data_IF_471167892899
#
_entry.id   IF_471167892899
#
_cell.length_a   1.000
_cell.length_b   1.000
_cell.length_c   1.000
_cell.angle_alpha   90.00
_cell.angle_beta   90.00
_cell.angle_gamma   90.00
#
_symmetry.space_group_name_H-M   'P 1'
#
loop_
_entity.id
_entity.type
_entity.pdbx_description
1 polymer ?
#
# COMPACT_ATOMS: atom_id res chain seq x y z
N UNK A 1 6.42 10.82 16.69
CA UNK A 1 5.70 11.37 15.91
C UNK A 1 6.55 11.50 14.31
N UNK A 2 7.91 10.88 14.47
CA UNK A 2 8.08 10.03 12.92
C UNK A 2 7.93 8.92 12.04
N UNK A 3 7.42 8.01 12.85
CA UNK A 3 6.79 7.06 12.19
C UNK A 3 5.46 7.32 11.40
N UNK A 4 4.95 7.92 12.28
CA UNK A 4 3.08 8.32 11.55
C UNK A 4 3.62 9.17 10.06
N UNK A 5 4.47 9.99 10.15
CA UNK A 5 4.53 11.17 8.64
C UNK A 5 5.29 10.09 7.94
N UNK A 6 5.82 9.27 8.65
CA UNK A 6 6.59 7.85 6.94
C UNK A 6 6.05 7.16 6.48
N UNK A 7 4.50 6.67 6.97
CA UNK A 7 3.45 5.91 6.68
C UNK A 7 2.06 6.76 5.63
N UNK A 8 2.03 7.93 7.01
CA UNK A 8 1.40 9.15 5.61
C UNK A 8 2.08 9.38 4.64
N UNK A 9 3.72 9.73 4.23
CA UNK A 9 4.16 10.31 3.43
C UNK A 9 3.98 8.61 1.83
N UNK A 10 3.73 7.70 2.43
CA UNK A 10 4.04 6.28 1.58
C UNK A 10 2.85 6.33 1.46
N UNK A 11 1.46 5.95 2.29
CA UNK A 11 0.10 6.34 1.40
C UNK A 11 0.08 6.92 0.78
N UNK A 12 0.01 8.34 1.15
CA UNK A 12 -0.12 9.78 -0.29
C UNK A 12 0.59 9.17 -1.79
N UNK A 13 1.91 8.81 -1.05
CA UNK A 13 2.77 8.23 -2.40
C UNK A 13 2.42 7.27 -3.46
N UNK A 14 1.93 6.42 -2.74
CA UNK A 14 0.97 5.09 -3.66
C UNK A 14 -0.32 5.26 -4.08
N UNK A 15 -0.85 6.52 -3.06
CA UNK A 15 -2.22 7.08 -4.05
C UNK A 15 -2.31 8.18 -5.18
N UNK A 16 -0.75 9.23 -4.93
CA UNK A 16 -0.98 9.72 -6.10
C UNK A 16 -0.13 9.01 -7.18
N UNK A 17 0.46 8.04 -7.35
CA UNK A 17 0.71 6.96 -8.45
C UNK A 17 -0.41 6.08 -8.92
N UNK A 18 -1.04 5.62 -8.08
CA UNK A 18 -1.96 4.95 -8.76
C UNK A 18 -3.16 5.58 -9.47
N UNK A 19 -3.26 7.42 -8.75
CA UNK A 19 -4.28 8.06 -8.95
C UNK A 19 -3.84 8.25 -10.93
N UNK A 20 -2.55 8.84 -10.63
CA UNK A 20 -1.89 8.90 -12.06
C UNK A 20 -1.75 8.05 -12.81
N UNK A 21 -1.78 6.73 -12.60
CA UNK A 21 -1.78 5.35 -13.63
C UNK A 21 -3.45 5.41 -13.92
N UNK A 22 -3.99 5.44 -13.01
CA UNK A 22 -5.79 5.54 -13.30
C UNK A 22 -6.61 6.59 -14.52
N UNK A 23 -5.89 7.90 -14.14
CA UNK A 23 -5.95 8.96 -14.98
C UNK A 23 -5.38 8.25 -16.15
N UNK A 24 -4.56 8.18 -16.65
CA UNK A 24 -3.68 8.13 -18.06
C UNK A 24 -4.65 6.71 -18.64
N UNK A 25 -5.12 5.89 -17.49
CA UNK A 25 -5.42 4.69 -18.00
C UNK A 25 -6.78 4.78 -18.95
N UNK A 26 -7.80 5.50 -17.96
CA UNK A 26 -8.90 6.03 -18.46
C UNK A 26 -9.00 7.03 -19.42
N UNK A 27 -7.88 7.98 -19.77
CA UNK A 27 -7.79 8.83 -20.50
C UNK A 27 -7.33 7.75 -21.84
N UNK A 28 -6.86 6.80 -21.99
CA UNK A 28 -6.48 5.61 -23.30
C UNK A 28 -8.14 4.89 -23.77
N UNK A 29 -8.50 4.59 -22.77
CA UNK A 29 -9.81 3.95 -22.64
C UNK A 29 -10.59 4.50 -23.47
N UNK A 30 -10.88 6.32 -22.81
CA UNK A 30 -11.83 7.02 -23.73
C UNK A 30 -11.32 6.97 -24.91
N UNK A 31 -10.64 7.61 -25.62
CA UNK A 31 -9.43 7.86 -27.01
C UNK A 31 -9.75 6.53 -27.80
N UNK A 32 -9.57 5.50 -27.33
CA UNK A 32 -10.07 4.04 -28.29
C UNK A 32 -11.18 4.01 -28.46
N UNK A 33 -12.36 4.15 -27.30
CA UNK A 33 -14.05 3.89 -27.70
C UNK A 33 -14.34 5.24 -28.05
N UNK A 34 -13.85 5.79 -28.21
CA UNK A 34 -14.64 7.35 -29.06
C UNK A 34 -14.12 7.09 -30.35
N UNK A 35 -13.01 6.51 -30.50
CA UNK A 35 -12.72 6.37 -32.28
C UNK A 35 -13.45 4.83 -32.75
N UNK A 36 -13.23 3.96 -31.57
CA UNK A 36 -14.37 2.48 -31.98
C UNK A 36 -15.76 2.75 -32.16
N UNK A 37 -16.90 3.99 -31.69
CA UNK A 37 -17.82 4.26 -31.61
C UNK A 37 -17.79 4.93 -33.15
N UNK A 38 -16.99 5.42 -33.00
CA UNK A 38 -16.84 6.39 -34.49
C UNK A 38 -16.99 5.61 -35.56
N UNK A 39 -16.09 4.43 -35.83
CA UNK A 39 -15.42 3.73 -36.87
C UNK A 39 -17.54 3.02 -36.89
N UNK A 40 -17.84 1.77 -35.53
CA UNK A 40 -18.95 1.23 -35.70
C UNK A 40 -20.12 2.22 -36.04
N UNK A 41 -20.37 3.50 -36.06
CA UNK A 41 -21.54 4.10 -36.64
C UNK A 41 -21.86 4.21 -38.20
N UNK A 42 -20.40 4.73 -38.40
CA UNK A 42 -20.00 4.75 -39.80
C UNK A 42 -20.39 3.50 -40.69
N UNK A 43 -19.69 2.10 -40.06
CA UNK A 43 -20.12 0.57 -40.50
C UNK A 43 -21.61 0.45 -40.68
N UNK A 44 -22.44 0.77 -38.95
CA UNK A 44 -23.42 0.55 -39.08
C UNK A 44 -24.40 1.55 -40.24
N UNK A 45 -24.10 2.81 -39.76
CA UNK A 45 -25.13 3.92 -40.94
C UNK A 45 -24.69 3.01 -42.68
N UNK A 46 -23.79 2.26 -43.05
CA UNK A 46 -23.15 2.00 -44.34
C UNK A 46 -24.18 0.64 -44.63
N UNK A 47 -24.47 -0.25 -43.87
CA UNK A 47 -24.82 -1.33 -43.59
C UNK A 47 -26.43 -0.86 -43.47
N UNK A 48 -27.64 0.00 -42.97
CA UNK A 48 -28.89 0.36 -42.92
C UNK A 48 -28.93 1.31 -44.54
N UNK A 49 -27.94 1.92 -44.49
CA UNK A 49 -28.54 2.27 -45.84
C UNK A 49 -28.27 1.57 -47.11
N UNK A 50 -27.69 0.52 -46.92
CA UNK A 50 -27.81 -0.67 -48.44
C UNK A 50 -28.55 -1.59 -48.23
N UNK A 51 -29.10 -1.43 -46.83
CA UNK A 51 -30.39 -2.72 -46.83
C UNK A 51 -31.49 -2.25 -46.65
N UNK A 52 -31.84 -0.80 -46.39
CA UNK A 52 -33.01 0.01 -47.07
C UNK A 52 -32.61 0.40 -48.93
N UNK A 53 -32.00 0.50 -48.94
CA UNK A 53 -31.95 0.98 -50.76
C UNK A 53 -32.31 -0.41 -51.32
N UNK A 54 -31.19 -1.60 -50.61
CA UNK A 54 -32.04 -2.75 -51.60
C UNK A 54 -33.28 -2.97 -51.26
N UNK A 55 -34.30 -2.69 -50.44
CA UNK A 55 -35.34 -3.58 -50.27
C UNK A 55 -35.94 -1.78 -51.05
N UNK A 56 -35.88 -1.01 -51.88
CA UNK A 56 -36.43 0.43 -52.14
C UNK A 56 -36.14 -0.61 -53.77
N UNK A 57 -34.92 -0.49 -54.01
CA UNK A 57 -34.76 -1.45 -54.84
C UNK A 57 -35.37 -2.49 -55.93
N UNK A 58 -35.60 -3.67 -54.95
CA UNK A 58 -36.80 -4.63 -54.75
C UNK A 58 -38.05 -4.21 -54.86
N UNK A 59 -38.39 -3.09 -54.32
CA UNK A 59 -39.95 -2.53 -54.35
C UNK A 59 -40.06 -2.00 -56.20
N UNK A 60 -38.98 -1.14 -56.58
CA UNK A 60 -39.10 -0.48 -57.66
C UNK A 60 -39.06 -1.66 -58.99
N UNK A 61 -38.08 -2.96 -58.70
CA UNK A 61 -37.78 -4.08 -59.73
C UNK A 61 -39.38 -4.67 -59.94
N UNK A 62 -39.60 -4.69 -59.00
CA UNK A 62 -41.36 -5.61 -58.59
C UNK A 62 -42.24 -4.58 -59.39
N UNK A 63 -41.89 -3.38 -59.85
CA UNK A 63 -42.94 -2.61 -60.68
C UNK A 63 -44.08 -1.81 -59.38
N UNK A 64 -43.56 -1.63 -58.45
CA UNK A 64 -44.17 -1.01 -57.91
C UNK A 64 -44.34 0.62 -58.23
N UNK A 65 -45.32 1.63 -57.90
CA UNK A 65 -45.24 2.40 -58.32
C UNK A 65 -44.18 3.63 -57.57
N UNK A 66 -43.34 4.78 -58.04
CA UNK A 66 -42.33 4.84 -57.08
C UNK A 66 -43.07 5.97 -55.84
N UNK A 67 -43.91 6.78 -56.15
CA UNK A 67 -44.79 7.59 -55.21
C UNK A 67 -45.06 6.32 -54.11
N UNK A 68 -45.55 4.90 -54.63
CA UNK A 68 -46.16 4.29 -53.60
C UNK A 68 -44.96 4.01 -52.45
N UNK A 69 -43.46 3.68 -53.55
CA UNK A 69 -42.71 3.24 -52.18
C UNK A 69 -42.36 4.55 -51.46
N UNK A 70 -42.30 5.94 -51.88
CA UNK A 70 -42.28 6.91 -51.03
C UNK A 70 -43.20 6.58 -49.81
N UNK A 71 -43.91 6.70 -49.92
CA UNK A 71 -45.38 6.73 -48.84
C UNK A 71 -44.85 5.24 -47.80
N UNK A 72 -44.47 4.12 -48.34
CA UNK A 72 -44.22 2.97 -47.45
C UNK A 72 -42.93 3.69 -46.73
N UNK A 73 -41.89 3.99 -47.23
CA UNK A 73 -40.84 4.10 -46.01
C UNK A 73 -41.15 5.43 -44.95
N UNK A 74 -41.79 6.23 -45.91
CA UNK A 74 -41.92 7.63 -44.84
C UNK A 74 -42.93 6.86 -43.74
N UNK A 75 -43.74 6.37 -44.43
CA UNK A 75 -44.61 5.66 -43.09
C UNK A 75 -43.94 4.77 -42.04
N UNK A 76 -42.62 4.31 -42.86
CA UNK A 76 -41.94 3.43 -41.41
C UNK A 76 -41.03 4.31 -40.79
N UNK A 77 -40.30 5.42 -41.22
CA UNK A 77 -39.20 6.11 -40.50
C UNK A 77 -40.28 7.16 -39.82
N UNK A 78 -41.39 7.60 -40.12
CA UNK A 78 -42.31 8.44 -39.39
C UNK A 78 -42.46 8.41 -38.09
N UNK A 79 -42.13 10.06 -37.38
CA UNK A 79 -42.19 9.61 -35.46
C UNK A 79 -41.20 8.88 -34.85
N UNK A 80 -39.89 8.49 -35.89
CA UNK A 80 -38.89 7.68 -35.44
C UNK A 80 -38.17 8.76 -34.83
N UNK A 81 -36.77 8.47 -34.00
CA UNK A 81 -36.29 9.46 -33.35
C UNK A 81 -35.47 10.05 -34.28
N UNK A 82 -35.95 11.13 -34.59
CA UNK A 82 -34.74 12.20 -35.04
C UNK A 82 -33.86 13.02 -34.33
N UNK A 83 -33.84 12.82 -33.31
CA UNK A 83 -32.89 13.65 -32.13
C UNK A 83 -31.33 12.45 -32.22
N UNK A 84 -31.36 11.63 -32.34
CA UNK A 84 -30.16 10.71 -31.74
C UNK A 84 -29.58 10.01 -33.38
N UNK A 85 -30.27 9.62 -33.72
CA UNK A 85 -29.80 8.34 -34.91
C UNK A 85 -31.40 8.01 -36.38
N UNK A 86 -31.12 8.11 -37.46
CA UNK A 86 -32.88 8.31 -38.72
C UNK A 86 -31.99 8.46 -39.86
N UNK A 87 -32.89 7.72 -40.30
CA UNK A 87 -32.65 7.36 -42.01
C UNK A 87 -33.88 8.35 -42.59
N UNK A 88 -33.40 9.24 -43.29
CA UNK A 88 -34.02 10.20 -44.56
C UNK A 88 -33.97 9.71 -46.12
N UNK A 89 -34.54 10.17 -47.25
CA UNK A 89 -34.30 10.17 -48.21
C UNK A 89 -34.24 11.31 -49.13
N UNK A 90 -33.80 11.17 -50.11
CA UNK A 90 -33.17 12.75 -50.94
C UNK A 90 -33.81 12.27 -52.63
N UNK A 91 -34.02 13.24 -53.42
CA UNK A 91 -34.00 12.69 -54.89
C UNK A 91 -32.06 13.34 -55.63
N UNK A 92 -31.44 13.13 -56.11
CA UNK A 92 -30.30 13.68 -56.91
C UNK A 92 -30.44 15.04 -57.04
N UNK A 93 -31.40 15.90 -57.11
CA UNK A 93 -31.08 17.56 -56.93
C UNK A 93 -31.16 17.93 -55.48
N UNK A 94 -31.24 17.17 -54.20
CA UNK A 94 -31.30 17.41 -53.13
C UNK A 94 -32.71 17.99 -52.41
N UNK A 95 -33.59 17.42 -53.20
CA UNK A 95 -34.86 17.22 -52.26
C UNK A 95 -35.32 16.50 -51.23
N UNK A 96 -36.01 16.34 -50.17
CA UNK A 96 -35.66 15.46 -49.18
C UNK A 96 -37.45 14.82 -49.29
N UNK A 97 -37.31 13.84 -50.16
CA UNK A 97 -38.75 12.63 -50.06
C UNK A 97 -38.98 11.89 -48.53
N UNK A 98 -37.99 11.47 -48.08
CA UNK A 98 -38.74 11.07 -46.48
C UNK A 98 -37.84 11.86 -45.83
N UNK A 99 -38.63 12.05 -44.50
CA UNK A 99 -38.10 12.20 -43.12
C UNK A 99 -38.98 11.98 -41.93
N UNK A 100 -38.10 11.52 -40.85
CA UNK A 100 -38.80 11.15 -39.81
C UNK A 100 -39.31 12.37 -39.07
N UNK A 101 -39.38 13.31 -39.18
CA UNK A 101 -40.43 14.75 -39.01
C UNK A 101 -40.70 15.26 -40.50
N UNK A 102 -42.65 15.05 -40.78
CA UNK A 102 -43.18 15.11 -42.07
C UNK A 102 -42.55 16.45 -42.03
N UNK A 103 -42.33 17.42 -41.39
CA UNK A 103 -43.06 19.07 -41.62
C UNK A 103 -41.28 19.42 -42.39
N UNK A 104 -40.30 18.31 -41.85
CA UNK A 104 -39.14 18.40 -43.00
C UNK A 104 -39.08 18.11 -44.73
N UNK A 105 -39.94 17.06 -44.78
CA UNK A 105 -40.15 16.62 -46.57
C UNK A 105 -40.28 17.69 -47.41
N UNK A 106 -39.80 17.68 -48.60
CA UNK A 106 -40.18 18.87 -49.56
C UNK A 106 -39.47 19.60 -49.22
N UNK A 107 -38.05 20.20 -48.30
CA UNK A 107 -37.03 20.89 -48.60
C UNK A 107 -36.28 20.72 -49.19
N UNK A 108 -35.62 21.58 -49.73
CA UNK A 108 -33.78 21.15 -50.76
C UNK A 108 -32.74 21.90 -50.01
N UNK A 109 -32.03 20.79 -49.76
CA UNK A 109 -30.55 21.17 -49.20
C UNK A 109 -30.12 22.11 -50.69
N UNK A 110 -29.43 22.86 -50.23
CA UNK A 110 -28.16 24.20 -50.41
C UNK A 110 -27.20 24.11 -50.30
N UNK A 111 -25.89 24.34 -51.12
CA UNK A 111 -24.79 24.51 -50.60
C UNK A 111 -24.36 25.49 -49.91
N UNK A 112 -25.26 26.51 -49.28
CA UNK A 112 -24.95 27.05 -48.19
C UNK A 112 -25.47 26.47 -46.95
N UNK A 113 -26.31 25.54 -47.06
CA UNK A 113 -27.15 25.77 -45.41
C UNK A 113 -26.42 24.03 -44.78
N UNK A 114 -25.61 23.28 -46.00
CA UNK A 114 -24.95 21.87 -45.47
C UNK A 114 -23.68 21.57 -46.03
N UNK A 115 -22.78 21.29 -45.40
CA UNK A 115 -21.46 20.66 -45.68
C UNK A 115 -21.49 19.20 -45.39
N UNK A 116 -20.41 18.77 -46.16
CA UNK A 116 -20.03 17.29 -46.27
C UNK A 116 -18.50 17.45 -45.83
N UNK A 117 -18.05 16.76 -44.99
CA UNK A 117 -16.80 16.52 -44.74
C UNK A 117 -15.91 15.01 -45.15
N UNK A 118 -15.07 14.88 -45.79
CA UNK A 118 -14.84 13.47 -46.36
C UNK A 118 -13.15 13.86 -45.92
N UNK A 119 -12.68 13.18 -45.43
CA UNK A 119 -10.67 13.06 -45.19
C UNK A 119 -10.20 14.59 -45.25
N UNK A 120 -11.09 15.31 -43.87
CA UNK A 120 -10.65 16.65 -43.83
C UNK A 120 -11.16 17.95 -45.32
N UNK A 121 -11.94 17.43 -46.30
CA UNK A 121 -11.82 18.12 -47.56
C UNK A 121 -13.53 18.61 -47.16
N UNK A 122 -13.98 20.08 -46.70
CA UNK A 122 -15.46 20.29 -46.73
C UNK A 122 -16.01 20.55 -48.74
N UNK A 123 -17.02 19.98 -49.01
CA UNK A 123 -17.55 19.97 -49.89
C UNK A 123 -19.55 20.20 -49.44
N UNK A 124 -19.96 21.09 -50.38
CA UNK A 124 -21.85 21.06 -50.70
C UNK A 124 -21.80 19.58 -50.22
N UNK A 125 -22.96 19.65 -48.85
CA UNK A 125 -24.30 18.12 -48.92
C UNK A 125 -24.61 17.59 -50.44
N UNK A 126 -25.02 18.60 -51.32
CA UNK A 126 -25.82 18.85 -52.61
C UNK A 126 -24.74 17.89 -53.74
N UNK A 127 -23.81 18.11 -53.34
CA UNK A 127 -22.64 17.86 -54.60
C UNK A 127 -22.75 16.41 -54.51
N UNK A 128 -22.77 15.56 -52.98
CA UNK A 128 -22.53 14.48 -52.52
C UNK A 128 -23.98 13.28 -53.26
N UNK A 129 -25.27 14.80 -53.18
CA UNK A 129 -26.64 13.73 -53.65
C UNK A 129 -26.33 13.61 -55.01
N UNK A 130 -25.67 14.92 -55.58
CA UNK A 130 -25.86 14.57 -57.15
C UNK A 130 -25.01 13.90 -57.91
N UNK A 131 -23.53 13.63 -56.98
CA UNK A 131 -22.95 12.35 -56.89
C UNK A 131 -23.40 11.23 -57.66
N UNK A 132 -24.83 10.72 -57.08
CA UNK A 132 -25.05 9.77 -56.86
C UNK A 132 -24.70 8.06 -56.25
N UNK A 133 -23.59 8.76 -55.45
CA UNK A 133 -22.72 7.44 -55.29
C UNK A 133 -22.77 7.47 -53.81
N UNK A 134 -22.22 6.08 -53.61
CA UNK A 134 -22.00 5.73 -51.82
C UNK A 134 -20.82 6.62 -51.33
N UNK A 135 -21.47 7.13 -49.79
CA UNK A 135 -20.36 7.41 -48.86
C UNK A 135 -21.11 8.05 -47.75
N UNK A 136 -19.64 7.98 -47.02
CA UNK A 136 -19.62 8.12 -45.56
C UNK A 136 -18.89 9.63 -44.92
N UNK A 137 -19.54 9.90 -44.32
CA UNK A 137 -18.84 11.51 -43.80
C UNK A 137 -19.29 12.66 -42.89
N UNK A 138 -18.67 13.19 -42.42
CA UNK A 138 -19.42 14.42 -41.08
C UNK A 138 -20.06 15.36 -42.15
N UNK A 139 -21.37 15.72 -41.56
CA UNK A 139 -22.70 16.40 -42.60
C UNK A 139 -22.42 17.43 -41.47
N UNK A 140 -22.26 18.52 -41.55
CA UNK A 140 -21.68 20.23 -40.44
C UNK A 140 -22.86 21.14 -41.20
N UNK A 141 -23.68 22.20 -40.50
CA UNK A 141 -24.80 23.00 -41.05
C UNK A 141 -24.31 24.38 -40.39
N UNK A 142 -23.75 25.22 -40.99
CA UNK A 142 -22.62 26.35 -40.73
C UNK A 142 -23.90 27.78 -40.54
N UNK A 143 -25.06 27.34 -40.96
CA UNK A 143 -26.32 28.23 -40.90
C UNK A 143 -27.18 28.16 -39.82
N UNK A 144 -27.51 27.02 -39.73
CA UNK A 144 -28.16 26.59 -38.03
C UNK A 144 -27.78 25.61 -36.76
N UNK A 145 -27.22 26.92 -36.69
CA UNK A 145 -26.24 27.04 -35.26
C UNK A 145 -26.87 26.16 -34.49
N UNK A 146 -28.35 25.66 -34.18
CA UNK A 146 -28.73 25.45 -33.03
C UNK A 146 -28.73 23.81 -33.59
N UNK A 147 -28.21 23.49 -35.20
CA UNK A 147 -28.15 22.01 -35.34
C UNK A 147 -27.15 21.37 -35.38
N UNK A 148 -27.19 20.52 -34.75
CA UNK A 148 -25.80 19.88 -34.47
C UNK A 148 -25.33 18.58 -35.49
N UNK A 149 -24.14 18.79 -35.50
CA UNK A 149 -23.39 17.61 -36.84
C UNK A 149 -23.80 16.56 -36.64
N UNK A 150 -23.79 15.51 -37.85
CA UNK A 150 -24.17 14.18 -37.91
C UNK A 150 -23.19 13.84 -38.69
N UNK A 151 -22.98 12.48 -38.42
CA UNK A 151 -22.48 11.61 -39.74
C UNK A 151 -23.37 10.87 -40.04
N UNK A 152 -23.01 11.26 -41.17
CA UNK A 152 -24.33 11.12 -42.42
C UNK A 152 -23.33 9.58 -43.64
N UNK A 153 -24.17 8.82 -43.58
CA UNK A 153 -24.23 7.72 -44.62
C UNK A 153 -24.94 7.76 -45.94
N UNK A 154 -24.89 7.84 -46.89
CA UNK A 154 -25.62 7.98 -48.05
C UNK A 154 -25.53 6.25 -49.22
N UNK A 155 -26.63 6.22 -50.08
CA UNK A 155 -26.55 5.22 -50.90
C UNK A 155 -27.42 5.65 -52.13
N UNK A 156 -27.02 5.23 -53.21
CA UNK A 156 -28.01 5.31 -54.53
C UNK A 156 -28.72 3.89 -54.02
N UNK A 157 -30.06 4.43 -54.70
CA UNK A 157 -31.42 3.19 -55.04
C UNK A 157 -31.16 3.15 -56.42
N UNK A 158 -30.99 1.82 -56.69
CA UNK A 158 -30.76 1.79 -58.33
C UNK A 158 -32.35 1.86 -58.86
N UNK A 159 -32.26 1.83 -60.24
CA UNK A 159 -33.71 2.39 -60.69
C UNK A 159 -34.04 3.66 -60.57
N UNK A 160 -33.73 4.09 -59.75
CA UNK A 160 -34.05 5.70 -59.33
C UNK A 160 -33.52 7.14 -59.44
N UNK A 161 -33.42 8.11 -59.39
CA UNK A 161 -33.12 8.94 -58.74
C UNK A 161 -32.82 9.39 -57.45
N UNK A 162 -32.59 8.30 -56.32
CA UNK A 162 -33.01 8.47 -54.95
C UNK A 162 -31.51 7.93 -54.07
N UNK A 163 -31.14 8.57 -53.03
CA UNK A 163 -30.24 8.69 -52.17
C UNK A 163 -30.94 8.20 -50.87
N UNK A 164 -30.67 7.48 -50.86
CA UNK A 164 -31.18 6.80 -48.67
C UNK A 164 -30.14 7.17 -48.10
N UNK A 165 -30.23 8.26 -46.76
CA UNK A 165 -29.51 8.87 -46.27
C UNK A 165 -29.78 7.88 -44.83
N UNK A 166 -28.62 7.91 -43.55
CA UNK A 166 -28.45 7.26 -42.79
C UNK A 166 -27.80 8.28 -41.47
N UNK A 167 -28.36 9.05 -40.86
CA UNK A 167 -27.84 10.21 -39.45
C UNK A 167 -27.71 9.79 -38.45
N UNK A 168 -26.56 10.14 -37.95
CA UNK A 168 -26.03 9.77 -36.20
C UNK A 168 -25.74 11.33 -35.69
N UNK A 169 -26.45 11.71 -34.68
CA UNK A 169 -25.87 13.15 -34.51
C UNK A 169 -24.54 12.84 -33.20
N UNK A 170 -23.87 13.64 -33.80
CA UNK A 170 -22.64 13.66 -32.90
C UNK A 170 -22.66 14.01 -31.14
N UNK A 171 -23.40 15.22 -31.50
CA UNK A 171 -23.54 15.68 -29.56
C UNK A 171 -24.46 14.75 -28.99
N UNK A 172 -24.97 14.07 -29.56
CA UNK A 172 -25.86 12.86 -28.34
C UNK A 172 -24.85 11.81 -28.56
N UNK A 173 -24.08 11.33 -29.09
CA UNK A 173 -22.62 10.44 -29.37
C UNK A 173 -22.22 11.01 -28.31
N UNK A 174 -21.32 12.18 -28.49
CA UNK A 174 -20.36 12.53 -27.63
C UNK A 174 -21.04 12.77 -26.11
N UNK A 175 -22.23 13.09 -25.82
CA UNK A 175 -23.10 12.97 -24.30
C UNK A 175 -22.86 12.14 -23.97
N UNK A 176 -23.26 10.37 -24.41
CA UNK A 176 -23.11 9.35 -24.24
C UNK A 176 -21.72 8.95 -23.76
N UNK A 177 -20.96 9.03 -25.07
CA UNK A 177 -19.54 9.35 -24.48
C UNK A 177 -18.62 9.33 -22.82
N UNK A 178 -19.41 10.82 -22.37
CA UNK A 178 -19.24 11.76 -21.78
C UNK A 178 -19.49 10.98 -20.36
N UNK A 179 -20.92 10.78 -20.28
CA UNK A 179 -21.16 10.27 -19.65
C UNK A 179 -20.84 8.82 -19.32
N UNK A 180 -20.33 7.90 -20.27
CA UNK A 180 -19.67 6.77 -20.37
C UNK A 180 -18.13 7.22 -19.35
N UNK A 181 -17.37 8.36 -20.10
CA UNK A 181 -16.18 8.61 -19.43
C UNK A 181 -16.31 8.90 -17.65
N UNK A 182 -17.57 9.38 -16.82
CA UNK A 182 -17.81 9.79 -15.90
C UNK A 182 -18.02 9.04 -15.05
N UNK A 183 -18.28 7.91 -15.38
CA UNK A 183 -19.04 6.59 -14.74
C UNK A 183 -17.54 5.78 -14.51
N UNK A 184 -16.57 5.89 -15.47
CA UNK A 184 -15.55 4.82 -15.05
C UNK A 184 -14.37 5.88 -14.23
N UNK A 185 -14.40 6.98 -14.43
CA UNK A 185 -13.95 8.26 -13.47
C UNK A 185 -14.21 7.88 -11.54
N UNK A 186 -15.67 7.83 -11.92
CA UNK A 186 -16.35 7.69 -10.71
C UNK A 186 -15.48 6.28 -10.35
N UNK A 187 -15.56 4.92 -10.47
CA UNK A 187 -14.89 3.62 -10.69
C UNK A 187 -13.27 3.68 -10.18
N UNK A 188 -12.62 4.60 -11.44
CA UNK A 188 -11.37 4.45 -10.62
C UNK A 188 -10.92 5.15 -9.14
N UNK A 189 -12.01 6.56 -8.61
CA UNK A 189 -11.49 6.86 -7.59
C UNK A 189 -11.78 5.67 -6.57
N UNK A 190 -12.77 5.14 -6.49
CA UNK A 190 -13.20 3.95 -5.69
C UNK A 190 -12.36 2.72 -5.77
N UNK A 191 -11.59 2.76 -6.58
CA UNK A 191 -10.78 1.32 -6.89
C UNK A 191 -9.20 2.58 -6.20
N UNK A 192 -8.78 3.73 -6.21
CA UNK A 192 -7.74 4.16 -5.65
C UNK A 192 -7.68 4.18 -4.47
N UNK A 193 -9.03 4.61 -3.73
CA UNK A 193 -9.34 4.00 -2.49
C UNK A 193 -9.25 3.12 -1.76
N UNK A 194 -9.82 2.17 -2.36
CA UNK A 194 -9.86 0.56 -2.21
C UNK A 194 -8.35 0.15 -2.09
N UNK A 195 -7.82 0.49 -3.11
CA UNK A 195 -6.03 -0.18 -3.37
C UNK A 195 -5.27 0.63 -2.11
N UNK A 196 -5.18 1.81 -2.08
CA UNK A 196 -4.52 2.53 -1.40
C UNK A 196 -4.39 2.21 -0.24
N UNK A 197 -6.07 2.26 0.59
CA UNK A 197 -6.57 1.86 2.11
C UNK A 197 -5.84 0.41 2.22
N UNK A 198 -5.77 -1.02 1.36
CA UNK A 198 -5.78 -1.84 1.74
C UNK A 198 -3.79 -2.23 1.83
N UNK A 199 -3.12 -0.99 0.57
CA UNK A 199 -1.96 -1.15 1.21
C UNK A 199 -1.59 -0.70 2.45
N UNK A 200 -2.04 0.45 3.12
CA UNK A 200 -1.93 0.77 4.01
C UNK A 200 -2.18 0.10 5.42
N UNK A 201 -3.45 -0.45 5.49
CA UNK A 201 -3.55 -1.30 6.28
C UNK A 201 -2.64 -2.74 6.21
N UNK A 202 -1.89 -3.38 5.25
CA UNK A 202 -1.16 -4.67 4.78
C UNK A 202 0.24 -3.75 5.34
N UNK A 203 1.34 -2.90 5.30
CA UNK A 203 2.13 -2.16 5.69
C UNK A 203 2.29 -1.68 7.02
N UNK A 204 0.56 -1.31 7.42
CA UNK A 204 0.69 -1.43 9.02
C UNK A 204 0.72 -2.79 10.04
N UNK A 205 0.36 -4.07 9.00
CA UNK A 205 0.08 -5.15 9.63
C UNK A 205 1.31 -5.63 9.88
N UNK A 206 2.11 -5.69 8.57
CA UNK A 206 3.63 -6.31 8.18
C UNK A 206 5.01 -5.69 9.01
N UNK A 207 4.48 -4.31 9.27
CA UNK A 207 5.25 -3.07 10.32
C UNK A 207 5.41 -3.57 11.44
N UNK A 208 4.11 -3.26 12.21
CA UNK A 208 4.15 -3.78 13.17
C UNK A 208 4.63 -5.37 13.99
N UNK A 209 4.44 -6.16 12.99
CA UNK A 209 5.14 -7.71 13.11
C UNK A 209 6.61 -7.28 13.25
N UNK A 210 7.16 -6.79 12.48
CA UNK A 210 8.38 -6.68 12.48
C UNK A 210 9.30 -5.71 13.83
N UNK A 211 8.73 -4.34 13.88
CA UNK A 211 8.87 -4.33 15.23
C UNK A 211 8.98 -4.93 16.76
N UNK A 212 7.62 -5.63 16.79
CA UNK A 212 7.54 -7.12 17.79
C UNK A 212 8.88 -7.98 17.51
N UNK A 213 9.24 -8.16 16.60
CA UNK A 213 10.31 -9.05 16.67
C UNK A 213 11.56 -8.36 16.45
N UNK A 214 11.75 -7.25 16.04
CA UNK A 214 13.02 -6.22 16.66
C UNK A 214 13.04 -6.12 18.18
N UNK A 215 11.80 -5.66 18.98
CA UNK A 215 11.89 -5.54 20.40
C UNK A 215 12.43 -6.58 21.54
N UNK A 216 11.69 -7.69 20.96
CA UNK A 216 12.46 -9.18 21.60
C UNK A 216 13.63 -9.24 21.27
N UNK A 217 13.91 -8.91 19.98
CA UNK A 217 15.41 -9.53 19.70
C UNK A 217 16.55 -8.54 20.44
N UNK A 218 16.01 -7.14 20.75
CA UNK A 218 16.90 -5.80 21.37
C UNK A 218 16.93 -6.50 22.89
N UNK A 219 15.93 -6.91 23.22
CA UNK A 219 15.16 -7.52 24.76
C UNK A 219 16.31 -8.96 25.20
N UNK A 220 16.51 -9.59 24.12
CA UNK A 220 17.19 -11.02 24.80
C UNK A 220 18.35 -10.13 24.33
N UNK A 221 19.06 -9.68 23.82
CA UNK A 221 20.49 -8.91 23.71
C UNK A 221 21.16 -8.16 24.97
N UNK A 222 19.55 -7.29 25.56
CA UNK A 222 20.21 -6.55 26.42
C UNK A 222 20.07 -7.72 27.70
N UNK A 223 19.48 -8.81 27.67
CA UNK A 223 19.55 -9.52 28.61
C UNK A 223 20.53 -10.90 28.92
N UNK A 224 21.23 -10.96 27.58
CA UNK A 224 22.36 -11.49 27.77
C UNK A 224 23.38 -10.78 28.10
N UNK A 225 23.87 -9.44 26.90
CA UNK A 225 24.53 -8.54 28.07
C UNK A 225 24.94 -8.07 29.67
N UNK A 226 23.88 -8.27 29.92
CA UNK A 226 23.51 -7.81 31.77
C UNK A 226 23.90 -9.00 32.18
N UNK A 227 23.47 -10.56 31.68
CA UNK A 227 23.83 -11.34 32.27
C UNK A 227 25.63 -11.81 32.17
N UNK A 228 26.17 -11.46 31.00
CA UNK A 228 27.86 -11.70 30.77
C UNK A 228 28.71 -10.29 31.30
N UNK A 229 27.93 -9.24 31.66
CA UNK A 229 28.33 -8.16 33.26
C UNK A 229 28.62 -9.10 34.28
N UNK A 230 27.43 -9.49 34.58
CA UNK A 230 27.46 -10.47 36.01
C UNK A 230 28.11 -11.35 35.90
N UNK A 231 28.63 -12.16 34.80
CA UNK A 231 29.45 -13.41 34.90
C UNK A 231 30.93 -12.68 35.18
N UNK A 232 31.45 -11.35 34.49
CA UNK A 232 32.82 -10.62 34.22
C UNK A 232 33.12 -10.49 35.99
N UNK A 233 31.83 -9.85 36.61
CA UNK A 233 32.09 -8.85 37.69
C UNK A 233 32.42 -9.98 38.99
N UNK A 234 32.17 -11.56 38.42
CA UNK A 234 32.91 -12.52 40.09
C UNK A 234 34.10 -13.04 40.00
N UNK A 235 35.18 -12.81 40.30
CA UNK A 235 36.07 -13.42 40.17
C UNK A 235 36.00 -14.76 40.69
N UNK A 236 36.70 -15.91 40.05
CA UNK A 236 37.01 -17.42 40.26
C UNK A 236 38.12 -17.29 40.59
N UNK A 237 39.25 -16.85 40.70
CA UNK A 237 40.54 -16.90 40.87
C UNK A 237 41.51 -15.94 41.71
N UNK A 238 41.60 -15.91 42.91
CA UNK A 238 42.60 -14.73 43.49
C UNK A 238 44.28 -15.74 43.18
N UNK A 239 44.67 -14.38 42.71
CA UNK A 239 46.07 -14.61 43.22
C UNK A 239 46.57 -14.22 44.61
N UNK A 240 47.44 -15.16 45.27
CA UNK A 240 48.08 -14.61 46.37
C UNK A 240 48.99 -15.06 46.77
N UNK A 241 49.97 -14.66 47.74
CA UNK A 241 51.30 -14.93 47.92
C UNK A 241 51.40 -16.24 48.87
N UNK A 242 52.68 -16.82 49.36
CA UNK A 242 53.05 -17.76 50.09
C UNK A 242 54.16 -17.49 50.24
N UNK A 243 54.79 -16.91 51.16
CA UNK A 243 56.47 -16.92 51.09
C UNK A 243 57.01 -15.79 50.08
N UNK A 244 57.69 -16.36 49.03
CA UNK A 244 58.25 -16.08 47.64
C UNK A 244 57.54 -16.41 46.35
N UNK A 245 56.64 -16.97 47.01
CA UNK A 245 55.95 -17.41 45.48
C UNK A 245 54.34 -17.06 45.57
N UNK A 246 54.01 -16.96 44.01
CA UNK A 246 52.71 -16.23 43.55
C UNK A 246 51.50 -17.92 43.40
N UNK A 247 50.96 -17.91 44.17
CA UNK A 247 49.89 -19.06 44.19
C UNK A 247 48.76 -18.44 43.70
N UNK A 248 47.86 -19.13 42.81
CA UNK A 248 46.91 -18.66 42.16
C UNK A 248 46.05 -19.53 42.92
N UNK A 249 45.02 -19.34 43.75
CA UNK A 249 43.93 -20.14 44.64
C UNK A 249 42.69 -20.10 44.35
N UNK A 250 42.16 -20.93 44.05
CA UNK A 250 40.69 -20.68 43.46
C UNK A 250 39.55 -20.26 44.75
N UNK A 251 38.57 -19.42 44.55
CA UNK A 251 37.83 -18.91 45.58
C UNK A 251 37.39 -19.60 46.08
N UNK A 252 36.92 -20.94 45.66
CA UNK A 252 36.27 -21.61 46.46
C UNK A 252 36.69 -22.69 47.57
N UNK A 253 38.23 -22.46 47.11
CA UNK A 253 39.07 -22.83 48.18
C UNK A 253 39.15 -22.13 49.60
N UNK A 254 38.44 -20.82 49.72
CA UNK A 254 38.55 -19.63 50.81
C UNK A 254 37.71 -20.23 51.64
N UNK A 255 38.29 -20.02 52.92
CA UNK A 255 37.46 -20.78 54.14
C UNK A 255 37.24 -19.42 54.84
N UNK A 256 38.07 -17.98 54.63
CA UNK A 256 37.85 -16.70 55.67
C UNK A 256 39.34 -16.11 54.97
N UNK A 257 39.27 -14.66 55.05
CA UNK A 257 39.88 -13.84 54.52
C UNK A 257 40.07 -12.63 56.07
N UNK A 258 41.24 -12.39 56.53
CA UNK A 258 41.35 -11.79 57.62
C UNK A 258 42.18 -10.98 57.72
N UNK A 259 42.28 -9.82 58.41
CA UNK A 259 43.19 -8.62 58.61
C UNK A 259 44.16 -8.76 59.66
N UNK A 260 45.03 -8.94 59.38
CA UNK A 260 46.13 -9.10 61.24
C UNK A 260 47.16 -8.30 60.13
N UNK A 261 48.14 -7.81 61.69
CA UNK A 261 49.75 -7.01 61.39
C UNK A 261 49.54 -6.06 60.49
N UNK A 262 48.47 -5.26 59.90
CA UNK A 262 48.10 -4.83 58.68
C UNK A 262 48.60 -5.40 57.33
N UNK A 263 48.41 -6.36 56.92
CA UNK A 263 48.08 -7.51 56.20
C UNK A 263 46.71 -8.08 55.76
N UNK A 264 46.78 -8.25 54.70
CA UNK A 264 45.51 -9.20 54.45
C UNK A 264 45.54 -10.92 54.59
N UNK A 265 44.80 -11.54 55.11
CA UNK A 265 45.79 -13.13 55.20
C UNK A 265 44.32 -13.75 54.35
N UNK A 266 44.29 -14.75 53.56
CA UNK A 266 43.33 -15.60 53.05
C UNK A 266 44.01 -16.90 53.39
N UNK A 267 43.24 -17.69 54.81
CA UNK A 267 42.96 -18.91 54.99
C UNK A 267 41.70 -19.91 54.22
N UNK A 268 42.47 -20.75 53.81
CA UNK A 268 41.72 -21.90 53.04
C UNK A 268 41.15 -23.09 53.42
N UNK A 269 40.08 -24.03 52.96
CA UNK A 269 39.55 -25.45 54.33
C UNK A 269 40.81 -25.92 54.25
N UNK A 270 41.75 -26.13 53.80
CA UNK A 270 42.89 -26.86 54.17
C UNK A 270 44.09 -26.52 54.94
N UNK A 271 43.71 -25.61 55.71
CA UNK A 271 43.96 -24.95 56.40
C UNK A 271 46.24 -24.56 56.22
N UNK A 272 45.97 -23.70 54.86
CA UNK A 272 46.84 -22.84 54.17
C UNK A 272 46.69 -21.96 54.41
N UNK A 273 47.68 -20.80 54.69
CA UNK A 273 47.61 -19.27 54.66
C UNK A 273 48.49 -18.80 53.67
N UNK A 274 47.55 -17.56 52.99
CA UNK A 274 48.64 -16.41 51.95
C UNK A 274 47.92 -15.35 52.10
N UNK A 275 48.48 -14.45 51.70
CA UNK A 275 48.93 -13.19 52.19
C UNK A 275 48.36 -12.70 50.61
N UNK A 276 47.99 -11.17 50.55
CA UNK A 276 46.93 -10.68 49.56
C UNK A 276 47.01 -9.11 49.32
N UNK A 277 47.55 -8.34 48.87
CA UNK A 277 47.91 -6.56 48.66
C UNK A 277 46.51 -6.04 48.27
N UNK A 278 45.44 -6.56 48.14
CA UNK A 278 44.11 -5.87 47.77
C UNK A 278 43.61 -5.82 49.37
N UNK A 279 42.54 -4.88 49.62
CA UNK A 279 41.67 -4.64 50.63
C UNK A 279 40.66 -5.36 50.93
N UNK A 280 40.22 -5.33 51.92
CA UNK A 280 39.25 -6.56 52.35
C UNK A 280 37.84 -6.14 51.42
N UNK A 281 37.53 -4.61 51.46
CA UNK A 281 36.43 -3.85 50.96
C UNK A 281 36.63 -4.26 49.00
N UNK A 282 37.85 -3.89 48.69
CA UNK A 282 37.87 -4.56 46.89
C UNK A 282 37.90 -5.77 46.81
N UNK A 283 37.67 -6.56 47.77
CA UNK A 283 37.51 -8.35 47.46
C UNK A 283 36.20 -8.30 48.14
N UNK A 284 35.83 -7.76 49.05
CA UNK A 284 34.31 -8.10 48.59
C UNK A 284 33.68 -7.83 47.34
N UNK A 285 34.03 -6.49 47.10
CA UNK A 285 33.33 -6.37 45.73
C UNK A 285 33.41 -7.50 44.27
N UNK A 286 34.48 -8.18 44.39
CA UNK A 286 34.73 -9.03 43.48
C UNK A 286 34.45 -10.65 43.90
N UNK A 287 34.03 -10.99 45.48
CA UNK A 287 33.79 -12.32 45.83
C UNK A 287 32.00 -12.10 45.56
N UNK A 288 31.28 -13.57 45.75
CA UNK A 288 30.15 -13.84 45.35
C UNK A 288 29.61 -13.86 47.28
N UNK A 289 28.71 -12.83 46.88
CA UNK A 289 27.70 -12.03 48.18
C UNK A 289 27.21 -12.99 48.91
N UNK A 290 26.92 -14.08 48.20
CA UNK A 290 25.99 -15.39 48.65
C UNK A 290 26.73 -16.41 48.96
N UNK A 291 27.95 -16.32 48.78
CA UNK A 291 29.11 -17.50 49.16
C UNK A 291 29.93 -16.46 50.68
N UNK A 292 29.91 -15.35 50.84
CA UNK A 292 30.85 -14.79 51.41
C UNK A 292 30.40 -13.35 52.10
N UNK A 293 30.44 -12.91 53.49
CA UNK A 293 30.14 -12.06 54.47
C UNK A 293 30.81 -11.40 54.68
N UNK A 294 30.94 -10.37 55.15
CA UNK A 294 31.76 -9.43 55.41
C UNK A 294 31.30 -9.10 57.21
N UNK A 295 31.61 -9.61 57.41
CA UNK A 295 31.44 -10.35 59.38
C UNK A 295 31.93 -9.25 60.23
N UNK A 296 32.88 -8.50 59.67
CA UNK A 296 33.31 -7.29 60.91
C UNK A 296 34.52 -6.30 59.72
N UNK A 297 35.12 -5.09 59.98
CA UNK A 297 35.82 -4.60 59.87
C UNK A 297 37.25 -5.16 59.06
N UNK A 298 37.48 -6.06 59.97
CA UNK A 298 38.88 -7.12 59.70
C UNK A 298 38.58 -8.21 59.07
N UNK A 299 37.45 -8.86 58.95
CA UNK A 299 37.22 -10.39 58.41
C UNK A 299 35.82 -10.42 57.50
N UNK A 300 36.00 -11.35 56.33
CA UNK A 300 35.27 -11.58 55.32
C UNK A 300 35.37 -13.63 55.57
N UNK A 301 33.96 -13.95 55.84
CA UNK A 301 33.78 -15.19 56.04
C UNK A 301 33.13 -15.93 54.70
N UNK A 302 33.54 -17.02 54.44
CA UNK A 302 32.76 -18.12 53.50
C UNK A 302 31.66 -18.45 54.49
N UNK A 303 30.28 -18.83 54.22
CA UNK A 303 29.07 -19.41 54.82
C UNK A 303 29.67 -21.17 55.20
N UNK A 304 30.43 -21.93 54.38
CA UNK A 304 30.67 -23.28 53.85
C UNK A 304 31.78 -23.28 55.22
N UNK A 305 32.33 -22.27 55.97
CA UNK A 305 33.49 -22.43 56.81
C UNK A 305 33.11 -22.29 58.39
N UNK A 306 31.62 -21.83 58.58
CA UNK A 306 30.77 -21.63 59.71
C UNK A 306 30.56 -22.79 60.69
N UNK A 307 31.30 -23.20 61.33
CA UNK A 307 31.41 -24.23 62.04
C UNK A 307 30.15 -24.44 62.96
N UNK A 308 29.83 -23.26 64.18
CA UNK A 308 28.84 -23.01 65.06
C UNK A 308 28.44 -21.59 65.26
N UNK A 309 27.79 -20.73 65.30
CA UNK A 309 27.67 -19.70 65.72
C UNK A 309 27.08 -19.69 67.49
N UNK A 310 27.57 -18.58 68.11
CA UNK A 310 27.53 -18.66 69.53
C UNK A 310 26.50 -17.22 69.75
N UNK A 311 25.49 -16.88 70.64
CA UNK A 311 25.37 -15.75 71.48
C UNK A 311 26.55 -15.43 72.45
N UNK A 312 27.21 -14.49 71.73
CA UNK A 312 28.18 -13.63 72.97
C UNK A 312 27.52 -12.22 73.57
N UNK A 313 27.62 -12.28 74.68
CA UNK A 313 27.56 -10.96 75.10
C UNK A 313 26.06 -10.73 74.78
N UNK A 314 25.85 -9.34 75.11
CA UNK A 314 24.54 -8.40 74.95
C UNK A 314 24.03 -8.40 73.74
N UNK A 315 23.51 -10.02 73.09
CA UNK A 315 23.15 -9.88 71.74
C UNK A 315 24.53 -9.89 70.40
N UNK A 316 25.77 -10.41 70.63
CA UNK A 316 26.37 -10.02 69.71
C UNK A 316 26.71 -11.96 69.02
N UNK A 317 26.94 -11.43 67.88
CA UNK A 317 27.05 -13.32 67.25
C UNK A 317 28.74 -13.64 67.17
N UNK A 318 29.55 -14.39 67.73
CA UNK A 318 30.59 -15.45 68.06
C UNK A 318 31.05 -16.51 66.56
N UNK A 319 31.63 -16.11 65.47
CA UNK A 319 31.58 -17.31 64.62
C UNK A 319 33.12 -18.20 65.00
N UNK A 320 32.77 -19.72 64.88
CA UNK A 320 33.43 -20.66 64.84
C UNK A 320 33.69 -21.09 63.72
N UNK A 321 34.73 -20.57 63.30
CA UNK A 321 35.31 -21.36 61.57
C UNK A 321 36.09 -22.80 62.03
N UNK A 322 35.92 -23.26 60.35
CA UNK A 322 36.74 -24.66 60.39
C UNK A 322 37.80 -24.26 59.08
N UNK A 323 38.86 -24.13 59.44
CA UNK A 323 40.06 -24.35 60.42
C UNK A 323 39.40 -23.04 61.08
N UNK A 324 40.19 -23.30 62.43
CA UNK A 324 40.23 -22.15 63.66
C UNK A 324 40.52 -21.54 63.21
N UNK A 325 39.80 -19.79 63.32
CA UNK A 325 40.70 -18.52 63.26
C UNK A 325 41.32 -17.90 64.14
N UNK A 326 42.85 -17.45 64.25
CA UNK A 326 43.56 -16.99 64.35
C UNK A 326 42.51 -16.00 66.01
N UNK A 327 41.73 -15.00 65.39
CA UNK A 327 41.17 -13.98 66.31
C UNK A 327 39.72 -14.58 66.65
N UNK A 328 39.15 -13.61 67.70
CA UNK A 328 37.89 -13.72 67.56
C UNK A 328 37.06 -13.28 66.76
N UNK A 329 36.39 -13.80 65.65
CA UNK A 329 35.22 -13.13 64.95
C UNK A 329 34.22 -13.12 65.49
N UNK A 330 33.97 -11.56 65.82
CA UNK A 330 32.80 -10.76 66.54
C UNK A 330 32.04 -10.35 65.62
N UNK A 331 30.59 -10.60 65.16
CA UNK A 331 29.55 -10.01 64.70
C UNK A 331 28.60 -8.76 65.41
N UNK A 332 28.83 -7.32 65.31
CA UNK A 332 28.37 -6.51 66.09
C UNK A 332 26.76 -6.72 66.13
N UNK A 333 25.69 -6.56 67.32
CA UNK A 333 24.24 -6.34 67.66
C UNK A 333 24.27 -5.63 65.92
N UNK A 334 24.39 -4.66 65.99
CA UNK A 334 23.70 -3.98 64.65
C UNK A 334 23.87 -4.44 63.73
N UNK A 335 24.72 -5.63 63.50
CA UNK A 335 24.24 -6.78 61.79
C UNK A 335 24.49 -7.56 62.13
N UNK A 336 23.68 -8.18 63.42
CA UNK A 336 23.62 -9.98 63.78
C UNK A 336 21.86 -10.08 63.24
N UNK A 337 21.25 -8.84 62.38
CA UNK A 337 19.87 -9.21 61.63
C UNK A 337 20.68 -9.46 60.54
N UNK A 338 20.99 -8.57 59.95
CA UNK A 338 21.23 -8.94 58.77
C UNK A 338 22.06 -9.70 58.58
N UNK A 339 23.29 -10.64 59.11
CA UNK A 339 23.86 -11.61 58.82
C UNK A 339 23.01 -12.87 59.17
N UNK A 340 22.04 -12.65 60.07
CA UNK A 340 21.05 -13.66 60.43
C UNK A 340 19.93 -13.77 58.63
N UNK A 341 19.83 -12.82 58.15
CA UNK A 341 19.09 -12.83 56.95
C UNK A 341 19.94 -12.88 55.93
N UNK A 342 20.69 -12.94 55.86
CA UNK A 342 21.75 -13.61 54.71
C UNK A 342 22.42 -15.08 54.77
N UNK A 343 22.32 -15.83 56.38
CA UNK A 343 22.56 -17.17 56.14
C UNK A 343 20.87 -17.38 55.83
N UNK A 344 19.77 -17.25 55.77
CA UNK A 344 18.69 -17.70 55.41
C UNK A 344 18.11 -17.43 53.61
N UNK A 345 19.31 -16.73 53.20
CA UNK A 345 19.40 -16.96 51.72
C UNK A 345 19.76 -18.49 51.07
#
# INVERSE_FOLDING_TARGET
>A
MEKVRLYILLFVGISIVTLVAGIGACSYCYHTAREAIWNHKMESGRRETREIGRLLEEQLDNGQPPQKVIDNLQQSIVNTDAQSEFVCMYDTNGIELCHPDPALVGQKIDAGNSLFIRNGSPAPFSDILHLGKAGTGLRSFPVAKHRSSEIVTVYPVKGSDWMVAAHANVTVLQAQLDNLYHQFMVGIILMVLLISGSCFLLIRLIYGKYERQMDQEILRLNKDLAAKKVAESTRKRLVTYQRDEMVSLEVGDIAFIFLSENSVFVQTFLNQRHTVNTSLDELMKQLDNDIFYRANRQCIVNVNAIKTILVYGKNQLQLVMHPQAPEEIIISKNKAAEFKDWLDR
#
